data_IF_529150902259
#
_entry.id   IF_529150902259
#
_cell.length_a   1.000
_cell.length_b   1.000
_cell.length_c   1.000
_cell.angle_alpha   90.00
_cell.angle_beta   90.00
_cell.angle_gamma   90.00
#
_symmetry.space_group_name_H-M   'P 1'
#
loop_
_entity.id
_entity.type
_entity.pdbx_description
1 polymer ?
#
# COMPACT_ATOMS: atom_id res chain seq x y z
N UNK A 1 -12.94 13.39 -22.83
CA UNK A 1 -15.04 13.47 -23.58
C UNK A 1 -15.29 14.71 -22.44
N UNK A 2 -15.83 15.84 -23.10
CA UNK A 2 -16.75 16.76 -22.15
C UNK A 2 -18.63 15.71 -21.99
N UNK A 3 -18.62 14.92 -21.42
CA UNK A 3 -19.47 14.64 -20.94
C UNK A 3 -20.55 15.37 -21.16
N UNK A 4 -21.45 15.31 -22.52
CA UNK A 4 -22.20 15.79 -22.92
C UNK A 4 -23.54 16.15 -22.19
N UNK A 5 -23.34 17.52 -21.44
CA UNK A 5 -24.42 18.10 -21.02
C UNK A 5 -25.84 17.83 -21.36
N UNK A 6 -26.43 17.94 -20.51
CA UNK A 6 -28.20 17.50 -21.01
C UNK A 6 -28.72 18.60 -21.27
N UNK A 7 -29.26 19.36 -22.44
CA UNK A 7 -29.50 21.06 -23.25
C UNK A 7 -30.72 20.44 -22.04
N UNK A 8 -31.50 19.67 -21.55
CA UNK A 8 -32.58 20.30 -20.25
C UNK A 8 -32.06 20.68 -19.43
N UNK A 9 -31.06 20.53 -18.82
CA UNK A 9 -30.72 20.81 -17.41
C UNK A 9 -30.72 21.60 -16.57
N UNK A 10 -30.74 23.15 -17.67
CA UNK A 10 -31.32 24.27 -17.07
C UNK A 10 -32.31 24.40 -17.25
N UNK A 11 -33.39 24.38 -18.02
CA UNK A 11 -35.24 23.60 -17.68
C UNK A 11 -35.09 23.49 -16.66
N UNK A 12 -34.81 21.79 -16.25
CA UNK A 12 -34.67 21.46 -15.19
C UNK A 12 -34.93 21.89 -13.55
N UNK A 13 -34.06 22.57 -13.52
CA UNK A 13 -33.11 23.29 -12.67
C UNK A 13 -34.64 24.63 -12.22
N UNK A 14 -34.90 25.37 -13.27
CA UNK A 14 -36.04 26.13 -13.31
C UNK A 14 -37.38 25.32 -12.42
N UNK A 15 -37.71 24.25 -13.48
CA UNK A 15 -38.77 23.14 -12.94
C UNK A 15 -38.68 23.14 -11.65
N UNK A 16 -37.73 21.93 -11.67
CA UNK A 16 -37.64 21.91 -10.26
C UNK A 16 -37.78 22.60 -9.04
N UNK A 17 -36.93 24.04 -8.82
CA UNK A 17 -37.25 25.55 -7.84
C UNK A 17 -38.49 25.92 -7.94
N UNK A 18 -39.10 26.11 -8.94
CA UNK A 18 -40.51 26.79 -9.18
C UNK A 18 -41.59 26.15 -8.88
N UNK A 19 -41.26 24.60 -9.22
CA UNK A 19 -42.39 23.56 -8.99
C UNK A 19 -42.61 22.87 -7.32
N UNK A 20 -41.15 23.32 -6.69
CA UNK A 20 -40.71 22.48 -5.63
C UNK A 20 -40.98 21.01 -6.17
N UNK A 21 -40.85 20.38 -7.30
CA UNK A 21 -41.24 18.75 -7.62
C UNK A 21 -39.56 18.30 -7.83
N UNK A 22 -39.62 17.24 -6.93
CA UNK A 22 -38.36 16.62 -7.18
C UNK A 22 -38.44 15.14 -7.80
N UNK A 23 -39.25 14.49 -8.26
CA UNK A 23 -39.75 13.10 -8.85
C UNK A 23 -38.61 13.39 -9.81
N UNK A 24 -38.80 11.59 -9.83
CA UNK A 24 -37.93 11.86 -11.63
C UNK A 24 -39.11 11.39 -12.22
N UNK A 25 -40.84 10.89 -11.85
CA UNK A 25 -41.51 10.30 -12.79
C UNK A 25 -42.25 12.18 -13.34
N UNK A 26 -42.28 12.84 -12.52
CA UNK A 26 -42.98 14.49 -12.61
C UNK A 26 -41.88 15.17 -13.72
N UNK A 27 -40.48 14.72 -13.78
CA UNK A 27 -39.21 15.46 -14.66
C UNK A 27 -39.51 14.31 -16.26
N UNK A 28 -39.93 13.29 -15.96
CA UNK A 28 -39.99 12.67 -17.64
C UNK A 28 -41.34 13.01 -17.97
N UNK A 29 -42.44 13.28 -16.97
CA UNK A 29 -43.37 13.93 -18.11
C UNK A 29 -43.60 15.24 -18.37
N UNK A 30 -43.21 16.10 -17.80
CA UNK A 30 -42.61 17.38 -17.75
C UNK A 30 -41.77 17.71 -19.16
N UNK A 31 -40.84 17.13 -19.71
CA UNK A 31 -39.80 16.88 -20.84
C UNK A 31 -39.99 15.75 -21.53
N UNK A 32 -40.74 14.68 -21.82
CA UNK A 32 -41.66 14.00 -22.25
C UNK A 32 -39.91 13.25 -22.51
N UNK A 33 -39.47 12.77 -22.02
CA UNK A 33 -38.38 11.87 -21.86
C UNK A 33 -38.16 10.66 -20.94
N UNK A 34 -37.26 9.52 -21.68
CA UNK A 34 -37.00 8.10 -21.09
C UNK A 34 -36.77 8.25 -19.72
N UNK A 35 -37.05 7.20 -18.92
CA UNK A 35 -36.55 7.12 -17.66
C UNK A 35 -35.06 7.39 -17.12
N UNK A 36 -33.96 6.62 -17.80
CA UNK A 36 -32.92 6.63 -17.77
C UNK A 36 -31.83 8.09 -18.04
N UNK A 37 -32.66 9.19 -18.78
CA UNK A 37 -32.55 10.08 -18.94
C UNK A 37 -33.24 11.06 -17.72
N UNK A 38 -34.03 10.86 -17.45
CA UNK A 38 -34.64 11.91 -16.41
C UNK A 38 -34.05 11.43 -14.65
N UNK A 39 -33.52 10.12 -14.63
CA UNK A 39 -32.85 9.90 -13.55
C UNK A 39 -31.35 10.64 -13.83
N UNK A 40 -30.68 10.46 -15.11
CA UNK A 40 -29.41 11.43 -14.55
C UNK A 40 -29.43 12.61 -14.60
N UNK A 41 -30.45 13.72 -14.97
CA UNK A 41 -30.75 15.04 -14.79
C UNK A 41 -31.17 15.00 -13.02
N UNK A 42 -31.79 14.33 -12.70
CA UNK A 42 -31.84 14.46 -11.14
C UNK A 42 -31.03 13.93 -10.53
N UNK A 43 -30.21 13.28 -11.06
CA UNK A 43 -28.88 12.86 -10.14
C UNK A 43 -27.37 13.83 -10.26
N UNK A 44 -27.85 15.15 -11.47
CA UNK A 44 -26.89 15.86 -11.61
C UNK A 44 -27.75 17.36 -11.02
N UNK A 45 -29.20 17.30 -10.87
CA UNK A 45 -29.58 18.30 -10.05
C UNK A 45 -29.15 17.84 -8.26
N UNK A 46 -29.37 16.80 -8.06
CA UNK A 46 -28.36 15.80 -6.65
C UNK A 46 -26.91 16.52 -6.79
N UNK A 47 -26.42 16.55 -7.28
CA UNK A 47 -25.14 17.04 -7.77
C UNK A 47 -24.53 18.31 -7.36
N UNK A 48 -25.63 19.28 -7.83
CA UNK A 48 -25.47 20.21 -7.93
C UNK A 48 -25.91 20.95 -6.43
N UNK A 49 -26.86 20.56 -5.70
CA UNK A 49 -27.43 20.90 -4.32
C UNK A 49 -28.53 21.62 -4.90
N UNK A 50 -29.45 21.35 -6.07
CA UNK A 50 -30.42 22.32 -6.48
C UNK A 50 -31.78 21.41 -5.27
N UNK A 51 -31.30 19.63 -5.47
CA UNK A 51 -32.06 18.92 -4.49
C UNK A 51 -31.26 17.90 -3.27
N UNK A 52 -32.13 17.84 -2.50
CA UNK A 52 -31.12 17.00 -1.21
C UNK A 52 -30.70 15.32 -2.18
N UNK A 53 -30.18 14.75 -0.96
CA UNK A 53 -30.13 13.19 -1.04
C UNK A 53 -31.09 12.82 -1.29
N UNK A 54 -31.41 11.32 -1.24
CA UNK A 54 -32.64 10.33 -1.55
C UNK A 54 -32.68 10.14 0.37
N UNK A 55 -33.92 10.47 0.58
CA UNK A 55 -33.87 10.20 2.03
C UNK A 55 -34.75 8.41 2.27
N UNK A 56 -34.99 7.83 3.54
CA UNK A 56 -35.33 6.79 3.34
C UNK A 56 -36.38 6.28 2.98
N UNK A 57 -37.53 7.46 3.24
CA UNK A 57 -38.86 7.38 2.20
C UNK A 57 -38.42 7.44 0.76
N UNK A 58 -37.64 7.56 0.09
CA UNK A 58 -37.49 7.89 -1.36
C UNK A 58 -37.63 8.94 -1.51
N UNK A 59 -38.11 10.52 -0.75
CA UNK A 59 -38.31 11.53 -1.57
C UNK A 59 -36.75 12.22 -1.63
N UNK A 60 -37.29 13.45 -1.98
CA UNK A 60 -35.96 14.40 -2.56
C UNK A 60 -36.64 15.34 -2.10
N UNK A 61 -35.92 17.01 -1.45
CA UNK A 61 -36.37 18.00 -1.16
C UNK A 61 -35.95 18.92 -1.66
N UNK A 62 -36.39 20.16 -2.73
CA UNK A 62 -35.38 21.23 -3.15
C UNK A 62 -35.08 22.13 -2.17
N UNK A 63 -33.39 22.31 -2.13
CA UNK A 63 -32.93 23.19 -1.22
C UNK A 63 -32.85 24.56 -1.46
N UNK A 64 -33.39 25.05 -2.63
CA UNK A 64 -33.51 26.65 -2.93
C UNK A 64 -34.67 26.83 -2.09
N UNK A 65 -34.46 28.42 -2.54
CA UNK A 65 -35.68 29.37 -1.78
C UNK A 65 -36.58 29.17 -3.16
N UNK A 66 -38.06 29.68 -2.93
CA UNK A 66 -38.90 29.96 -4.13
C UNK A 66 -38.68 31.25 -4.70
N UNK A 67 -38.11 31.23 -6.18
CA UNK A 67 -38.35 33.13 -6.40
C UNK A 67 -39.41 33.39 -7.01
N UNK A 68 -39.35 34.40 -7.27
CA UNK A 68 -40.83 35.02 -8.04
C UNK A 68 -41.05 35.04 -9.35
N UNK A 69 -39.70 34.99 -9.85
CA UNK A 69 -39.71 34.03 -11.47
C UNK A 69 -38.31 33.46 -12.04
N UNK A 70 -38.59 33.10 -12.85
CA UNK A 70 -37.02 32.68 -13.58
C UNK A 70 -35.92 33.03 -13.28
N UNK A 71 -36.14 34.68 -13.97
CA UNK A 71 -34.64 35.39 -13.95
C UNK A 71 -34.39 36.02 -12.90
N UNK A 72 -34.76 35.32 -11.69
CA UNK A 72 -33.90 36.04 -10.40
C UNK A 72 -33.07 34.18 -10.47
N UNK A 73 -32.75 33.32 -10.80
CA UNK A 73 -32.01 32.04 -10.81
C UNK A 73 -30.65 32.42 -10.94
N UNK A 74 -29.98 32.67 -10.49
CA UNK A 74 -28.50 32.41 -10.88
C UNK A 74 -28.04 31.43 -11.54
N UNK A 75 -27.95 31.55 -12.58
CA UNK A 75 -27.26 30.22 -13.03
C UNK A 75 -25.82 30.05 -13.29
N UNK A 76 -24.17 31.37 -12.59
CA UNK A 76 -23.33 31.54 -13.04
C UNK A 76 -22.98 30.61 -11.38
N UNK A 77 -23.59 30.78 -10.28
CA UNK A 77 -23.64 29.63 -9.26
C UNK A 77 -23.57 28.12 -9.55
N UNK A 78 -24.80 27.32 -10.65
CA UNK A 78 -24.39 25.97 -10.74
C UNK A 78 -23.25 25.79 -11.61
N UNK A 79 -22.80 26.65 -12.73
CA UNK A 79 -21.58 26.71 -13.69
C UNK A 79 -20.01 26.74 -12.65
N UNK A 80 -20.62 27.62 -11.27
CA UNK A 80 -19.12 27.00 -10.83
C UNK A 80 -19.18 26.17 -9.75
N UNK A 81 -20.34 25.77 -9.06
CA UNK A 81 -20.46 24.74 -7.75
C UNK A 81 -20.02 23.34 -9.01
N UNK A 82 -20.56 23.16 -9.88
CA UNK A 82 -19.97 22.42 -10.87
C UNK A 82 -18.00 22.31 -11.64
N UNK A 83 -18.10 23.57 -11.44
CA UNK A 83 -16.72 23.62 -11.95
C UNK A 83 -15.56 23.13 -10.54
N UNK A 84 -16.24 23.62 -9.59
CA UNK A 84 -15.26 23.40 -8.38
C UNK A 84 -15.70 21.95 -8.18
N UNK A 85 -16.57 21.20 -8.43
CA UNK A 85 -16.88 20.20 -7.58
C UNK A 85 -16.13 18.66 -8.81
N UNK A 86 -15.89 19.21 -10.02
CA UNK A 86 -15.45 18.41 -11.04
C UNK A 86 -13.76 18.76 -10.76
N UNK A 87 -13.44 19.63 -10.77
CA UNK A 87 -11.88 19.87 -10.47
C UNK A 87 -11.55 19.17 -9.02
N UNK A 88 -12.33 19.41 -7.98
CA UNK A 88 -12.14 18.09 -7.01
C UNK A 88 -12.12 16.35 -7.05
N UNK A 89 -13.26 16.29 -8.17
CA UNK A 89 -13.41 14.87 -8.46
C UNK A 89 -12.06 14.78 -9.19
N UNK A 90 -11.63 15.44 -10.22
CA UNK A 90 -10.43 15.33 -11.18
C UNK A 90 -9.11 15.48 -10.33
N UNK A 91 -8.78 16.32 -9.63
CA UNK A 91 -7.63 16.09 -8.28
C UNK A 91 -7.88 15.03 -7.47
N UNK A 92 -8.94 15.02 -6.54
CA UNK A 92 -8.43 12.94 -6.21
C UNK A 92 -8.83 12.10 -7.03
N UNK A 93 -8.98 12.09 -8.02
CA UNK A 93 -8.89 10.79 -9.55
C UNK A 93 -7.24 10.59 -9.85
N UNK A 94 -6.99 11.86 -9.98
CA UNK A 94 -5.37 12.23 -10.19
C UNK A 94 -4.42 12.26 -9.08
N UNK A 95 -5.02 12.50 -8.08
CA UNK A 95 -3.86 12.08 -6.99
C UNK A 95 -3.85 10.51 -6.64
N UNK A 96 -5.37 9.76 -6.65
CA UNK A 96 -5.39 8.70 -6.57
C UNK A 96 -4.49 7.51 -7.65
N UNK A 97 -4.07 8.54 -9.12
CA UNK A 97 -3.81 7.69 -10.00
C UNK A 97 -2.03 7.94 -9.39
N UNK A 98 -2.07 8.71 -9.48
CA UNK A 98 -0.30 9.21 -8.64
C UNK A 98 -0.16 8.24 -8.15
N UNK A 99 -0.91 8.44 -6.90
CA UNK A 99 -0.81 6.78 -5.75
C UNK A 99 -1.01 5.29 -6.64
N UNK A 100 -1.39 5.02 -7.48
CA UNK A 100 -1.20 4.25 -8.17
C UNK A 100 -0.13 3.99 -9.14
N UNK A 101 0.34 5.19 -9.53
CA UNK A 101 1.46 4.98 -10.81
C UNK A 101 3.25 5.16 -9.16
N UNK A 102 2.65 5.31 -8.21
CA UNK A 102 3.59 5.34 -7.25
C UNK A 102 4.66 4.23 -7.31
N UNK A 103 5.77 4.31 -7.48
CA UNK A 103 7.25 3.51 -7.28
C UNK A 103 6.78 2.11 -6.60
N UNK A 104 6.20 2.88 -4.87
CA UNK A 104 5.90 2.14 -3.62
C UNK A 104 4.78 0.86 -4.40
N UNK A 105 3.09 1.37 -4.70
CA UNK A 105 2.84 0.89 -5.63
C UNK A 105 2.89 -0.49 -6.45
N UNK A 106 3.63 0.03 -7.75
CA UNK A 106 4.48 -1.27 -8.34
C UNK A 106 5.12 -2.06 -8.05
N UNK A 107 6.70 -1.50 -6.55
CA UNK A 107 7.20 -3.06 -5.87
C UNK A 107 6.24 -3.61 -4.67
N UNK A 108 5.19 -3.10 -4.28
CA UNK A 108 3.94 -3.37 -3.60
C UNK A 108 3.57 -4.97 -4.31
N UNK A 109 3.32 -4.24 -5.92
CA UNK A 109 2.48 -5.72 -6.60
C UNK A 109 3.22 -6.20 -7.03
N UNK A 110 4.43 -5.82 -7.36
CA UNK A 110 5.37 -7.40 -7.46
C UNK A 110 5.95 -8.09 -6.34
N UNK A 111 6.02 -7.47 -4.92
CA UNK A 111 6.39 -8.44 -4.14
C UNK A 111 5.22 -9.33 -4.01
N UNK A 112 3.82 -9.01 -3.96
CA UNK A 112 2.78 -10.26 -4.14
C UNK A 112 2.57 -10.67 -5.07
N UNK A 113 2.93 -10.87 -6.32
CA UNK A 113 2.82 -11.61 -7.12
C UNK A 113 3.98 -12.45 -7.23
N UNK A 114 5.16 -11.99 -6.62
CA UNK A 114 6.60 -12.72 -6.90
C UNK A 114 6.47 -13.65 -5.60
N UNK A 115 5.90 -13.36 -4.32
CA UNK A 115 5.55 -13.44 -3.11
C UNK A 115 6.89 -13.85 -2.06
N UNK A 116 7.60 -12.08 -2.62
CA UNK A 116 9.10 -12.31 -1.72
C UNK A 116 8.94 -10.82 -1.72
N UNK A 117 9.46 -10.62 -0.71
CA UNK A 117 10.26 -9.07 -0.38
C UNK A 117 10.92 -8.95 -1.21
N UNK A 118 10.73 -7.40 -1.63
CA UNK A 118 11.34 -6.76 -2.60
C UNK A 118 11.79 -5.30 -2.18
N UNK A 119 13.16 -4.73 -1.96
CA UNK A 119 13.40 -3.80 -1.81
C UNK A 119 13.78 -2.63 -3.07
N UNK A 120 13.91 -1.57 -2.44
CA UNK A 120 13.86 -0.53 -3.47
C UNK A 120 14.50 0.73 -2.98
N UNK A 121 15.50 1.63 -3.88
CA UNK A 121 16.03 3.01 -3.79
C UNK A 121 15.18 4.35 -3.55
N UNK A 122 15.06 5.10 -2.94
CA UNK A 122 14.71 6.29 -2.73
C UNK A 122 15.25 7.61 -2.39
N UNK A 123 15.50 8.29 -3.61
CA UNK A 123 16.56 9.35 -2.90
C UNK A 123 15.37 10.31 -2.08
N UNK A 124 15.85 10.56 -0.98
CA UNK A 124 15.41 11.72 -0.15
C UNK A 124 15.88 13.08 -0.04
N UNK A 125 17.15 13.61 -0.50
CA UNK A 125 17.82 14.59 -0.97
C UNK A 125 18.09 14.89 -2.19
N UNK A 126 17.90 15.60 -3.25
CA UNK A 126 18.77 16.42 -4.16
C UNK A 126 20.02 16.87 -4.07
N UNK A 127 21.23 15.84 -4.30
CA UNK A 127 22.72 16.68 -3.72
C UNK A 127 22.62 17.64 -4.02
N UNK A 128 23.03 18.61 -3.32
CA UNK A 128 24.14 19.42 -3.50
C UNK A 128 25.98 19.76 -3.58
N UNK A 129 26.54 20.78 -3.68
CA UNK A 129 27.79 20.70 -3.70
C UNK A 129 28.41 20.70 -2.01
N UNK A 130 27.91 21.29 -1.58
CA UNK A 130 27.53 20.94 0.19
C UNK A 130 27.77 19.44 0.66
N UNK A 131 26.85 18.91 0.21
CA UNK A 131 25.75 17.80 0.78
C UNK A 131 25.07 16.54 0.03
N UNK A 132 26.10 15.51 0.22
CA UNK A 132 25.53 13.89 -0.84
C UNK A 132 24.26 13.64 -0.69
N UNK A 133 24.33 13.45 -1.74
CA UNK A 133 22.75 12.89 -1.73
C UNK A 133 22.19 11.54 -1.13
N UNK A 134 21.05 11.80 -0.07
CA UNK A 134 20.50 10.84 1.21
C UNK A 134 19.98 9.74 0.22
N UNK A 135 20.06 8.69 0.06
CA UNK A 135 19.50 7.76 -0.10
C UNK A 135 19.14 6.35 0.95
N UNK A 136 17.59 6.41 0.88
CA UNK A 136 16.87 4.99 1.55
C UNK A 136 16.74 4.15 0.77
N UNK A 137 16.96 3.21 1.60
CA UNK A 137 16.19 1.91 1.15
C UNK A 137 15.37 1.57 2.13
N UNK A 138 14.36 1.41 1.21
CA UNK A 138 12.68 1.04 1.23
C UNK A 138 12.64 -0.91 1.34
N UNK A 139 11.60 -1.30 2.12
CA UNK A 139 11.45 -2.35 1.92
C UNK A 139 10.00 -2.31 1.84
N UNK A 140 9.63 -3.92 0.97
CA UNK A 140 7.88 -4.14 1.13
C UNK A 140 7.99 -5.67 1.64
N UNK A 141 6.78 -6.28 2.90
CA UNK A 141 7.49 -7.33 2.75
C UNK A 141 5.65 -8.15 2.66
N UNK A 142 5.53 -8.88 1.53
CA UNK A 142 3.73 -9.35 0.81
C UNK A 142 3.40 -10.10 1.87
N UNK A 143 3.51 -10.50 2.93
CA UNK A 143 3.72 -11.92 3.68
C UNK A 143 2.23 -11.68 4.40
N UNK A 144 2.11 -10.45 4.57
CA UNK A 144 1.04 -10.72 6.16
C UNK A 144 -0.52 -10.10 4.89
N UNK A 145 -0.27 -9.08 4.32
CA UNK A 145 -1.28 -9.34 3.58
C UNK A 145 -1.80 -10.71 2.26
N UNK A 146 -0.91 -11.24 1.98
CA UNK A 146 -0.82 -12.54 1.86
C UNK A 146 -1.53 -13.98 2.81
N UNK A 147 -1.36 -14.02 3.93
CA UNK A 147 -1.85 -14.72 4.79
C UNK A 147 -3.03 -14.61 5.42
N UNK A 148 -3.56 -12.84 5.48
CA UNK A 148 -4.97 -12.47 5.06
C UNK A 148 -5.92 -13.48 4.13
N UNK A 149 -5.20 -13.52 3.58
CA UNK A 149 -6.33 -13.96 2.50
C UNK A 149 -6.33 -15.27 2.25
N UNK A 150 -5.29 -16.25 3.37
CA UNK A 150 -5.27 -17.57 3.31
C UNK A 150 -6.49 -17.99 4.49
N UNK A 151 -7.40 -18.89 4.11
CA UNK A 151 -7.74 -19.68 5.00
C UNK A 151 -7.07 -21.12 5.47
N UNK A 152 -7.42 -20.83 6.83
CA UNK A 152 -6.50 -22.32 7.81
C UNK A 152 -7.24 -23.44 7.27
N UNK A 153 -6.41 -24.15 6.84
CA UNK A 153 -6.25 -25.91 6.46
C UNK A 153 -7.05 -26.16 7.61
N UNK A 154 -7.59 -26.91 7.28
CA UNK A 154 -8.25 -28.08 8.38
C UNK A 154 -7.15 -29.13 8.98
N UNK A 155 -6.50 -29.24 8.13
CA UNK A 155 -5.36 -30.31 8.54
C UNK A 155 -4.37 -29.85 9.33
N UNK A 156 -4.45 -28.63 9.74
CA UNK A 156 -3.79 -28.05 10.76
C UNK A 156 -4.18 -28.41 12.33
N UNK A 157 -5.49 -28.52 12.39
CA UNK A 157 -5.98 -29.44 13.59
C UNK A 157 -5.93 -30.57 13.78
N UNK A 158 -4.91 -31.51 13.01
CA UNK A 158 -4.61 -32.91 13.48
C UNK A 158 -3.15 -32.78 14.02
N UNK A 159 -2.89 -31.86 13.61
CA UNK A 159 -1.39 -31.23 14.53
C UNK A 159 -0.93 -31.52 15.68
N UNK A 160 0.03 -32.07 16.56
CA UNK A 160 0.43 -31.39 17.86
C UNK A 160 -0.03 -30.61 18.35
N UNK A 161 -0.62 -30.16 18.91
CA UNK A 161 -1.32 -28.73 19.53
C UNK A 161 -1.49 -28.02 18.44
N UNK A 162 -2.63 -28.42 17.45
CA UNK A 162 -3.25 -28.03 16.32
C UNK A 162 -4.44 -26.84 16.64
N UNK A 163 -4.74 -27.10 17.65
CA UNK A 163 -5.87 -26.30 18.43
C UNK A 163 -5.56 -24.74 18.53
N UNK A 164 -4.16 -24.86 19.16
CA UNK A 164 -3.74 -23.37 19.37
C UNK A 164 -2.93 -22.80 18.26
N UNK A 165 -2.47 -23.63 16.79
CA UNK A 165 -1.64 -23.30 15.86
C UNK A 165 -2.52 -22.32 14.90
N UNK A 166 -2.54 -21.29 14.67
CA UNK A 166 -2.90 -20.75 13.29
C UNK A 166 -2.60 -20.52 11.79
N UNK A 167 -0.93 -21.31 11.98
CA UNK A 167 -0.08 -21.52 11.01
C UNK A 167 1.17 -21.41 11.47
N UNK A 168 2.19 -21.27 10.25
CA UNK A 168 3.81 -21.04 10.39
C UNK A 168 4.34 -19.79 9.85
N UNK A 169 5.06 -19.30 10.75
CA UNK A 169 6.10 -18.14 10.08
C UNK A 169 7.48 -18.59 10.19
N UNK A 170 8.40 -18.37 8.66
CA UNK A 170 9.51 -18.80 8.51
C UNK A 170 10.09 -17.75 9.06
N UNK A 171 11.62 -17.95 9.82
CA UNK A 171 12.22 -17.36 9.79
C UNK A 171 13.88 -17.09 9.12
N UNK A 172 14.00 -16.91 8.34
CA UNK A 172 15.48 -16.93 7.47
C UNK A 172 16.87 -16.74 8.87
N UNK A 173 17.80 -16.85 8.75
CA UNK A 173 18.80 -16.57 9.74
C UNK A 173 19.74 -15.25 8.82
N UNK A 174 19.82 -14.36 10.16
CA UNK A 174 20.35 -12.70 9.34
C UNK A 174 22.25 -12.91 9.46
N UNK A 175 22.41 -13.74 8.09
CA UNK A 175 23.86 -13.86 8.33
C UNK A 175 24.71 -13.11 6.19
N UNK A 176 25.37 -12.98 6.17
CA UNK A 176 26.15 -12.47 5.17
C UNK A 176 26.07 -14.10 4.21
N UNK A 177 26.54 -14.97 4.52
CA UNK A 177 26.31 -15.92 3.94
C UNK A 177 24.70 -16.49 3.61
N UNK A 178 23.84 -16.09 3.97
CA UNK A 178 22.49 -16.52 3.93
C UNK A 178 22.12 -15.90 2.08
N UNK A 179 21.23 -17.17 1.30
CA UNK A 179 21.32 -16.51 0.34
C UNK A 179 20.23 -15.27 -0.20
N UNK A 180 19.97 -15.03 -0.91
CA UNK A 180 18.82 -14.20 -0.96
C UNK A 180 17.86 -14.11 -1.28
N UNK A 181 17.37 -15.79 -1.84
CA UNK A 181 16.25 -16.13 -1.82
C UNK A 181 15.33 -16.50 -0.58
N UNK A 182 16.28 -16.64 0.41
CA UNK A 182 16.14 -16.89 1.85
C UNK A 182 15.65 -15.91 2.87
N UNK A 183 16.47 -15.20 2.23
CA UNK A 183 16.06 -13.53 3.03
C UNK A 183 14.98 -12.79 2.49
N UNK A 184 14.67 -12.86 0.64
CA UNK A 184 13.08 -12.49 0.58
C UNK A 184 11.97 -13.06 1.13
N UNK A 185 12.63 -14.52 1.24
CA UNK A 185 10.94 -15.44 2.30
C UNK A 185 10.94 -14.90 4.10
N UNK A 186 11.44 -14.10 4.31
CA UNK A 186 11.75 -13.82 5.50
C UNK A 186 10.54 -13.23 6.09
N UNK A 187 9.36 -14.14 7.48
CA UNK A 187 8.44 -13.20 7.60
C UNK A 187 7.28 -13.96 6.94
N UNK A 188 7.62 -15.16 5.75
CA UNK A 188 6.95 -15.75 5.55
C UNK A 188 5.63 -16.43 6.12
N UNK A 189 4.24 -16.20 5.62
CA UNK A 189 3.50 -17.09 6.80
C UNK A 189 2.65 -17.79 5.34
N UNK A 190 2.45 -19.09 6.37
CA UNK A 190 1.57 -19.90 6.03
C UNK A 190 0.82 -20.42 6.67
N UNK A 191 -0.85 -20.52 6.47
CA UNK A 191 -1.71 -21.36 7.46
C UNK A 191 -2.20 -22.71 7.15
N UNK A 192 -1.14 -23.30 6.63
CA UNK A 192 -1.02 -24.68 5.79
C UNK A 192 -0.38 -25.68 7.21
N UNK A 193 -0.64 -26.98 7.38
CA UNK A 193 -0.05 -27.83 7.92
C UNK A 193 1.50 -28.21 7.69
N UNK A 194 2.06 -28.51 8.86
CA UNK A 194 4.10 -28.25 8.78
C UNK A 194 4.26 -29.20 7.47
N UNK A 195 3.69 -30.57 7.29
CA UNK A 195 4.13 -31.28 6.29
C UNK A 195 3.78 -30.71 4.77
N UNK A 196 2.89 -30.24 4.35
CA UNK A 196 2.90 -29.00 3.21
C UNK A 196 3.16 -27.84 3.13
N UNK A 197 4.69 -27.45 4.20
CA UNK A 197 4.48 -26.30 3.92
C UNK A 197 5.67 -25.97 2.85
N UNK A 198 6.06 -24.91 2.20
CA UNK A 198 6.69 -24.83 1.32
C UNK A 198 8.11 -25.22 1.23
N UNK A 199 9.18 -25.79 0.68
CA UNK A 199 10.57 -26.23 0.76
C UNK A 199 11.63 -24.93 0.42
N UNK A 200 11.86 -24.07 1.41
CA UNK A 200 12.34 -22.80 0.73
C UNK A 200 14.07 -22.96 1.12
N UNK A 201 14.59 -23.71 2.00
CA UNK A 201 15.71 -23.87 2.32
C UNK A 201 16.57 -24.74 2.17
N UNK A 202 17.63 -24.85 1.32
CA UNK A 202 18.29 -26.16 1.21
C UNK A 202 18.78 -26.88 2.22
N UNK A 203 19.64 -25.85 3.45
CA UNK A 203 20.53 -26.55 4.29
C UNK A 203 19.78 -25.99 5.61
N UNK A 204 19.64 -26.48 6.51
CA UNK A 204 18.97 -26.20 8.00
C UNK A 204 19.37 -25.26 8.38
N UNK A 205 20.49 -24.39 8.27
CA UNK A 205 20.85 -23.09 9.25
C UNK A 205 20.45 -22.51 8.84
N UNK A 206 19.63 -22.03 7.34
CA UNK A 206 19.23 -20.99 6.72
C UNK A 206 17.94 -20.44 6.99
N UNK A 207 17.49 -21.28 7.67
CA UNK A 207 16.13 -21.05 8.49
C UNK A 207 15.05 -21.90 9.31
N UNK A 208 13.94 -21.91 9.73
CA UNK A 208 13.41 -22.36 10.57
C UNK A 208 11.99 -21.81 9.95
N UNK A 209 11.16 -22.90 9.82
CA UNK A 209 8.92 -22.65 10.28
C UNK A 209 8.80 -22.67 11.84
N UNK A 210 8.08 -21.62 12.48
CA UNK A 210 7.91 -21.79 13.89
C UNK A 210 6.34 -21.31 13.86
N UNK A 211 5.99 -22.30 14.54
CA UNK A 211 4.48 -22.21 14.57
C UNK A 211 3.96 -20.90 15.05
N UNK A 212 2.71 -20.16 14.61
CA UNK A 212 2.15 -18.84 15.16
C UNK A 212 0.86 -19.76 16.01
N UNK A 213 0.81 -19.43 17.04
CA UNK A 213 -0.24 -19.25 17.86
C UNK A 213 -1.21 -18.52 17.56
N UNK A 214 -2.76 -18.97 18.06
CA UNK A 214 -3.25 -17.69 18.48
C UNK A 214 -3.44 -16.82 19.18
N UNK A 215 -3.54 -15.53 19.40
CA UNK A 215 -3.30 -14.59 20.48
C UNK A 215 -4.05 -15.33 21.73
N UNK A 216 -3.63 -14.41 23.03
CA UNK A 216 -3.77 -15.24 24.39
C UNK A 216 -5.63 -14.57 24.49
N UNK A 217 -5.95 -13.82 23.78
CA UNK A 217 -7.72 -13.32 23.65
C UNK A 217 -8.32 -14.11 22.76
N UNK A 218 -7.99 -15.00 21.50
CA UNK A 218 -8.32 -16.09 21.50
C UNK A 218 -8.70 -16.81 21.69
N UNK A 219 -8.02 -17.25 23.53
CA UNK A 219 -7.44 -18.12 23.86
C UNK A 219 -8.30 -18.30 24.97
N UNK A 220 -9.21 -16.85 25.29
CA UNK A 220 -10.67 -16.27 26.10
C UNK A 220 -8.83 -15.60 27.84
N UNK A 221 -7.81 -15.68 27.51
CA UNK A 221 -6.85 -15.13 28.09
C UNK A 221 -6.56 -13.66 27.93
N UNK A 222 -6.99 -12.78 29.14
CA UNK A 222 -7.13 -11.27 28.94
C UNK A 222 -5.39 -10.98 29.16
N UNK A 223 -4.65 -10.90 28.63
CA UNK A 223 -3.07 -10.60 28.46
C UNK A 223 -2.95 -10.18 27.49
N UNK A 224 -1.75 -8.89 27.19
CA UNK A 224 -1.33 -8.31 26.20
C UNK A 224 -0.06 -9.10 25.34
N UNK A 225 -0.63 -9.26 24.17
CA UNK A 225 0.90 -10.02 23.27
C UNK A 225 1.97 -9.18 23.64
N UNK A 226 3.21 -10.51 23.39
CA UNK A 226 4.59 -9.76 23.82
C UNK A 226 5.56 -9.17 22.31
N UNK A 227 5.79 -8.14 22.82
CA UNK A 227 6.25 -7.39 21.84
C UNK A 227 7.21 -7.80 21.14
N UNK A 228 7.45 -7.36 19.54
CA UNK A 228 8.13 -8.78 18.64
C UNK A 228 9.46 -8.27 19.33
N UNK A 229 9.85 -9.68 19.67
CA UNK A 229 11.64 -9.23 19.76
C UNK A 229 12.43 -9.12 19.11
N UNK A 230 14.20 -9.72 19.36
CA UNK A 230 15.23 -9.55 18.61
C UNK A 230 15.65 -10.84 18.04
N UNK A 231 16.70 -10.72 17.03
CA UNK A 231 16.97 -11.96 16.51
C UNK A 231 18.52 -12.22 16.56
N UNK A 232 19.77 -13.13 16.63
CA UNK A 232 20.32 -13.32 16.21
C UNK A 232 20.99 -12.96 15.12
N UNK A 233 21.90 -12.29 14.41
CA UNK A 233 22.54 -11.94 13.13
C UNK A 233 24.36 -12.02 13.38
N UNK A 234 24.85 -11.89 12.62
CA UNK A 234 26.04 -11.71 12.53
C UNK A 234 27.11 -10.25 12.83
N UNK A 235 25.95 -9.14 12.98
CA UNK A 235 26.55 -8.21 13.92
C UNK A 235 26.08 -7.66 15.49
N UNK A 236 25.52 -8.83 15.84
CA UNK A 236 24.65 -9.50 17.24
C UNK A 236 22.87 -9.20 17.18
N UNK A 237 22.37 -8.51 18.08
CA UNK A 237 20.83 -8.85 17.77
C UNK A 237 20.24 -7.80 16.96
N UNK A 238 19.28 -8.11 16.14
CA UNK A 238 18.42 -7.28 15.20
C UNK A 238 17.43 -7.47 15.44
N UNK A 239 16.32 -6.55 14.87
CA UNK A 239 14.77 -6.25 15.19
C UNK A 239 14.18 -7.88 14.68
N UNK A 240 13.48 -8.31 14.97
CA UNK A 240 12.69 -9.85 14.92
C UNK A 240 12.09 -10.03 13.22
N UNK A 241 12.02 -8.70 12.47
CA UNK A 241 11.28 -8.83 11.26
C UNK A 241 13.02 -8.25 10.11
N UNK A 242 13.88 -8.60 10.74
CA UNK A 242 15.25 -8.30 10.26
C UNK A 242 15.65 -6.81 10.19
N UNK A 243 14.49 -5.89 10.39
CA UNK A 243 15.04 -4.59 10.22
C UNK A 243 15.83 -3.99 8.99
N UNK A 244 16.76 -2.40 9.57
CA UNK A 244 17.69 -2.69 8.40
C UNK A 244 18.72 -3.37 7.99
N UNK A 245 19.45 -3.95 8.79
CA UNK A 245 20.38 -4.96 8.82
C UNK A 245 19.73 -6.00 7.40
N UNK A 246 18.30 -6.58 7.76
CA UNK A 246 18.33 -7.27 6.33
C UNK A 246 18.09 -6.70 5.22
N UNK A 247 17.30 -5.28 5.07
CA UNK A 247 17.79 -4.29 3.92
C UNK A 247 19.06 -4.28 3.37
N UNK A 248 19.82 -4.41 4.13
CA UNK A 248 21.50 -3.88 3.98
C UNK A 248 21.75 -5.43 3.10
N UNK A 249 21.39 -6.24 3.52
CA UNK A 249 22.07 -7.51 3.09
C UNK A 249 21.56 -7.94 1.80
N UNK A 250 20.35 -7.70 1.49
CA UNK A 250 19.29 -7.70 0.35
C UNK A 250 19.89 -6.76 -0.37
N UNK A 251 20.41 -5.62 -0.27
CA UNK A 251 21.29 -4.61 -1.28
C UNK A 251 22.18 -5.70 -1.51
N UNK A 252 23.26 -5.84 -0.96
CA UNK A 252 24.81 -6.21 -0.79
C UNK A 252 24.67 -7.74 -1.95
N UNK A 253 23.58 -8.36 -1.48
CA UNK A 253 22.93 -9.70 -2.44
C UNK A 253 22.91 -9.12 -4.08
N UNK A 254 22.11 -8.03 -4.10
CA UNK A 254 21.43 -7.42 -5.47
C UNK A 254 22.71 -6.88 -5.77
N UNK A 255 23.66 -6.16 -5.37
CA UNK A 255 25.16 -5.68 -5.80
C UNK A 255 25.94 -6.57 -6.11
N UNK A 256 25.84 -7.72 -5.52
CA UNK A 256 26.79 -9.23 -5.91
C UNK A 256 25.87 -9.65 -6.99
N UNK A 257 24.88 -9.52 -7.71
CA UNK A 257 24.41 -10.37 -8.10
C UNK A 257 24.14 -9.95 -9.77
N UNK A 258 24.60 -8.39 -9.47
CA UNK A 258 24.97 -7.32 -10.89
C UNK A 258 26.25 -7.79 -11.41
N UNK A 259 25.87 -7.93 -13.40
CA UNK A 259 27.09 -7.71 -14.08
C UNK A 259 27.92 -6.52 -14.45
N UNK A 260 28.11 -5.94 -13.63
CA UNK A 260 28.93 -4.71 -12.95
C UNK A 260 30.20 -5.25 -12.98
N UNK A 261 31.59 -4.45 -13.31
CA UNK A 261 32.82 -4.30 -12.85
C UNK A 261 32.98 -4.05 -11.29
N UNK A 262 34.28 -4.42 -10.78
CA UNK A 262 34.52 -4.66 -9.36
C UNK A 262 34.86 -3.05 -9.41
N UNK A 263 35.44 -2.13 -10.11
CA UNK A 263 35.27 -0.54 -9.52
C UNK A 263 34.22 -0.08 -8.91
N UNK A 264 33.02 -0.22 -10.54
CA UNK A 264 31.55 0.33 -9.99
C UNK A 264 30.63 -0.26 -8.85
N UNK A 265 31.08 -1.92 -8.40
CA UNK A 265 30.75 -2.32 -7.02
C UNK A 265 31.27 -1.53 -5.83
N UNK A 266 32.78 -0.90 -6.11
CA UNK A 266 33.16 -0.60 -5.15
C UNK A 266 32.90 1.15 -4.80
N UNK A 267 32.45 1.66 -5.77
CA UNK A 267 31.96 2.79 -6.28
C UNK A 267 30.30 2.78 -5.13
N UNK A 268 29.91 1.50 -5.93
CA UNK A 268 28.11 1.17 -4.66
C UNK A 268 28.60 1.15 -3.31
N UNK A 269 29.63 0.43 -2.74
CA UNK A 269 29.69 0.39 -1.51
C UNK A 269 29.92 1.58 -0.66
N UNK A 270 30.92 2.93 -1.53
CA UNK A 270 31.44 4.06 -0.97
C UNK A 270 29.48 4.52 -0.57
N UNK A 271 28.70 4.33 -1.74
CA UNK A 271 27.38 5.09 -1.50
C UNK A 271 26.65 4.72 -0.40
N UNK A 272 26.76 2.96 0.06
CA UNK A 272 26.15 2.05 0.53
C UNK A 272 26.87 2.41 1.70
N UNK A 273 28.08 3.16 2.04
CA UNK A 273 28.34 3.81 3.51
C UNK A 273 27.01 4.90 4.05
N UNK A 274 26.72 5.86 3.08
CA UNK A 274 26.20 6.64 3.47
C UNK A 274 24.25 6.42 2.95
N UNK A 275 24.07 5.30 2.96
CA UNK A 275 22.44 5.27 2.90
C UNK A 275 22.35 4.94 4.43
N UNK A 276 21.16 5.08 4.39
CA UNK A 276 20.33 4.77 5.78
C UNK A 276 18.83 3.64 5.06
N UNK A 277 18.64 3.03 6.20
CA UNK A 277 17.37 2.10 6.16
C UNK A 277 15.98 2.81 6.05
N UNK A 278 14.91 2.57 5.93
CA UNK A 278 13.54 2.97 5.96
C UNK A 278 13.28 2.94 7.81
N UNK A 279 13.64 2.15 8.70
CA UNK A 279 14.05 2.29 9.80
C UNK A 279 14.34 3.22 10.54
N UNK A 280 15.83 3.92 9.72
CA UNK A 280 16.11 5.18 10.31
C UNK A 280 18.16 4.64 10.51
N UNK A 281 17.99 3.40 10.41
CA UNK A 281 19.33 2.80 11.12
C UNK A 281 20.72 3.10 9.73
N UNK A 282 21.67 3.98 9.97
CA UNK A 282 22.61 4.24 8.80
C UNK A 282 23.46 2.99 8.07
N UNK A 283 23.58 2.86 7.30
CA UNK A 283 24.58 1.35 7.04
C UNK A 283 25.75 1.15 7.10
N UNK A 284 26.58 2.03 7.30
CA UNK A 284 28.00 2.42 7.67
C UNK A 284 28.08 1.97 9.94
N UNK A 285 27.23 1.75 10.59
CA UNK A 285 26.55 0.52 11.81
C UNK A 285 27.34 -0.54 11.15
N UNK A 286 26.44 -1.03 10.24
CA UNK A 286 26.52 -2.73 9.84
C UNK A 286 27.99 -2.84 9.01
N UNK A 287 28.33 -2.05 7.95
CA UNK A 287 29.32 -1.85 7.44
C UNK A 287 31.05 -2.15 8.27
N UNK A 288 30.78 -1.37 9.57
CA UNK A 288 31.64 -1.39 10.53
C UNK A 288 32.59 -2.59 11.16
N UNK A 289 31.21 -3.96 11.16
CA UNK A 289 31.32 -4.92 11.65
C UNK A 289 32.17 -6.01 10.64
N UNK A 290 32.45 -5.37 9.32
CA UNK A 290 33.33 -5.86 8.06
C UNK A 290 34.72 -5.66 8.24
N UNK A 291 35.30 -3.91 8.47
CA UNK A 291 36.59 -3.58 8.25
C UNK A 291 36.39 -2.23 8.48
N UNK A 292 37.51 -1.66 8.77
CA UNK A 292 37.96 -0.36 9.74
C UNK A 292 37.84 0.72 8.32
N UNK A 293 37.87 0.24 7.57
CA UNK A 293 38.31 1.04 5.72
C UNK A 293 37.36 0.94 4.55
N UNK A 294 36.92 1.29 4.07
CA UNK A 294 36.32 1.13 2.78
C UNK A 294 36.26 -0.25 1.98
N UNK A 295 38.23 0.28 1.58
CA UNK A 295 38.67 -1.20 0.90
C UNK A 295 38.83 -2.63 1.42
N UNK A 296 38.70 -2.53 2.71
CA UNK A 296 38.45 -4.14 3.11
C UNK A 296 37.13 -4.58 3.45
N UNK A 297 36.32 -3.40 3.85
CA UNK A 297 34.30 -3.68 3.68
C UNK A 297 34.47 -4.08 2.34
N UNK A 298 34.96 -3.66 1.29
CA UNK A 298 34.26 -3.50 -0.09
C UNK A 298 34.97 -5.34 -0.41
N UNK A 299 36.40 -5.53 0.28
CA UNK A 299 36.73 -6.87 -0.42
C UNK A 299 35.63 -7.90 0.35
N UNK A 300 35.73 -7.31 1.55
CA UNK A 300 34.75 -8.72 2.44
C UNK A 300 33.17 -8.52 2.04
N UNK A 301 32.71 -8.04 1.34
CA UNK A 301 31.03 -7.88 1.09
C UNK A 301 31.05 -8.06 -0.25
N UNK A 302 31.61 -8.02 -0.77
CA UNK A 302 32.10 -8.22 -2.72
C UNK A 302 32.72 -10.11 -2.66
N UNK A 303 33.06 -10.36 -1.73
CA UNK A 303 33.63 -11.62 -1.71
C UNK A 303 32.71 -12.62 -1.79
#
# INVERSE_FOLDING_TARGET
>A
MEESEDPLLEEAISFVIMGRISSISAIQRHFRIGYNRATRIVEMLEFLEVISVQGVSGNREVLFPSPQSSSEIDFSVFNEKRRQRTEQQRSHLEKKMGEINSIEYQMRLEAITKKRIVIWLHQKTVGSEESPPVFIIKSYSPFKDLSEKQKIDKDIATEPLGEFITGYKFSATMQMRTPARILQQHGRIEKSASWKLPKLISETWQGIWSPITKSWREMDIDIDEMPMGTMASDIGQVPADGGDYMRFLLFIKHLNSLKISYAEKKEWINICYHMIGEDGEPFCKFMAAYGDDIEQMASRLLD
#
